data_IF_089926259937
#
_entry.id   IF_089926259937
#
_cell.length_a   1.000
_cell.length_b   1.000
_cell.length_c   1.000
_cell.angle_alpha   90.00
_cell.angle_beta   90.00
_cell.angle_gamma   90.00
#
_symmetry.space_group_name_H-M   'P 1'
#
loop_
_entity.id
_entity.type
_entity.pdbx_description
1 polymer ?
#
# COMPACT_ATOMS: atom_id res chain seq x y z
N UNK A 1 19.87 2.99 -2.71
CA UNK A 1 18.60 2.80 -3.29
C UNK A 1 18.02 2.38 -3.75
N UNK A 2 18.59 1.12 -3.80
CA UNK A 2 18.14 -0.46 -4.88
C UNK A 2 16.83 -1.04 -4.50
N UNK A 3 16.49 -1.09 -2.90
CA UNK A 3 15.54 -1.26 -1.93
C UNK A 3 14.18 -0.96 -2.29
N UNK A 4 13.57 0.38 -2.63
CA UNK A 4 12.43 0.33 -2.89
C UNK A 4 12.09 0.37 -4.31
N UNK A 5 12.97 0.56 -5.29
CA UNK A 5 12.66 -0.07 -6.72
C UNK A 5 12.39 -2.34 -6.49
N UNK A 6 13.46 -2.40 -5.75
CA UNK A 6 13.13 -3.59 -5.86
C UNK A 6 11.78 -4.07 -5.05
N UNK A 7 11.51 -3.65 -3.55
CA UNK A 7 10.48 -3.54 -3.41
C UNK A 7 8.72 -3.23 -3.97
N UNK A 8 9.07 -2.27 -5.22
CA UNK A 8 7.95 -2.31 -6.21
C UNK A 8 7.89 -3.26 -6.76
N UNK A 9 8.88 -3.99 -7.65
CA UNK A 9 8.72 -4.94 -8.80
C UNK A 9 8.40 -6.39 -7.61
N UNK A 10 9.10 -6.48 -6.52
CA UNK A 10 8.96 -8.10 -5.92
C UNK A 10 7.40 -8.09 -4.99
N UNK A 11 6.98 -6.44 -4.84
CA UNK A 11 5.48 -6.47 -4.51
C UNK A 11 4.35 -6.60 -5.41
N UNK A 12 4.79 -5.76 -6.40
CA UNK A 12 3.65 -5.84 -7.46
C UNK A 12 3.60 -7.53 -7.87
N UNK A 13 4.73 -8.03 -8.43
CA UNK A 13 4.58 -9.48 -8.84
C UNK A 13 4.29 -10.35 -7.70
N UNK A 14 4.57 -10.48 -6.64
CA UNK A 14 3.44 -10.91 -5.09
C UNK A 14 2.66 -10.95 -5.55
N UNK A 15 2.25 -9.74 -5.79
CA UNK A 15 0.71 -9.26 -5.37
C UNK A 15 -0.02 -10.48 -6.22
N UNK A 16 -0.11 -10.24 -7.52
CA UNK A 16 -0.03 -10.86 -8.98
C UNK A 16 -0.60 -12.41 -8.76
N UNK A 17 0.91 -12.88 -8.12
CA UNK A 17 1.20 -14.21 -7.74
C UNK A 17 0.15 -15.11 -6.98
N UNK A 18 -0.15 -13.97 -5.57
CA UNK A 18 -1.06 -14.27 -5.08
C UNK A 18 -2.66 -14.25 -5.05
N UNK A 19 -2.74 -13.73 -6.37
CA UNK A 19 -4.36 -14.14 -6.72
C UNK A 19 -4.77 -15.39 -7.16
N UNK A 20 -3.56 -16.15 -8.00
CA UNK A 20 -3.52 -17.42 -8.36
C UNK A 20 -3.41 -18.77 -7.06
N UNK A 21 -4.07 -19.46 -6.82
CA UNK A 21 -3.80 -20.73 -5.52
C UNK A 21 -2.73 -21.10 -5.99
N UNK A 22 -2.17 -21.69 -7.52
CA UNK A 22 -0.57 -22.40 -7.19
C UNK A 22 0.11 -21.74 -7.55
N UNK A 23 -0.10 -20.53 -7.09
CA UNK A 23 1.39 -19.28 -7.37
C UNK A 23 1.21 -18.92 -5.71
N UNK A 24 0.57 -19.18 -5.23
CA UNK A 24 -0.09 -18.45 -3.90
C UNK A 24 1.02 -18.01 -2.89
N UNK A 25 1.87 -19.27 -2.87
CA UNK A 25 3.06 -19.50 -1.70
C UNK A 25 4.10 -18.52 -2.49
N UNK A 26 4.44 -18.33 -3.65
CA UNK A 26 5.30 -17.70 -4.28
C UNK A 26 5.30 -15.89 -3.97
N UNK A 27 4.10 -15.87 -4.23
CA UNK A 27 3.32 -14.57 -4.14
C UNK A 27 3.46 -14.05 -2.44
N UNK A 28 3.60 -14.98 -1.82
CA UNK A 28 2.63 -14.62 -0.54
C UNK A 28 4.59 -14.29 0.23
N UNK A 29 5.78 -15.37 -0.20
CA UNK A 29 6.95 -14.87 -0.06
C UNK A 29 7.74 -13.60 -0.80
N UNK A 30 7.18 -13.64 -1.77
CA UNK A 30 7.77 -12.20 -1.98
C UNK A 30 7.31 -10.94 -1.92
N UNK A 31 5.64 -10.93 -1.39
CA UNK A 31 5.15 -10.28 -0.68
C UNK A 31 6.10 -9.81 0.50
N UNK A 32 6.66 -10.55 1.68
CA UNK A 32 7.10 -10.72 2.67
C UNK A 32 8.60 -9.43 2.33
N UNK A 33 9.18 -9.75 0.98
CA UNK A 33 10.67 -9.38 0.47
C UNK A 33 10.51 -7.79 0.34
N UNK A 34 8.88 -7.34 -0.74
CA UNK A 34 8.76 -6.23 -0.46
C UNK A 34 8.58 -5.66 0.42
N UNK A 35 7.73 -6.13 1.79
CA UNK A 35 7.88 -5.12 2.74
C UNK A 35 9.34 -5.09 3.76
N UNK A 36 10.26 -6.08 3.77
CA UNK A 36 11.13 -6.13 4.14
C UNK A 36 11.87 -5.13 3.48
N UNK A 37 12.16 -4.73 2.48
CA UNK A 37 13.05 -3.95 1.42
C UNK A 37 12.16 -2.39 2.32
N UNK A 38 10.76 -2.42 1.85
CA UNK A 38 10.28 -0.98 2.44
C UNK A 38 10.75 -0.68 3.64
N UNK A 39 10.66 -1.36 4.72
CA UNK A 39 11.17 -1.70 6.25
C UNK A 39 12.55 -0.97 6.46
N UNK A 40 13.41 -1.41 5.43
CA UNK A 40 14.70 -1.26 5.20
C UNK A 40 14.91 0.32 4.55
N UNK A 41 14.43 0.69 3.29
CA UNK A 41 14.79 1.78 2.86
C UNK A 41 13.78 3.33 3.94
N UNK A 42 13.00 2.96 4.40
CA UNK A 42 12.03 3.52 5.39
C UNK A 42 13.17 3.55 6.91
N UNK A 43 14.02 2.98 7.36
CA UNK A 43 14.71 2.72 8.26
C UNK A 43 13.69 2.50 9.00
N UNK A 44 12.52 1.91 8.82
CA UNK A 44 11.91 1.15 9.87
C UNK A 44 11.23 0.05 10.34
N UNK A 45 11.62 -0.67 10.66
CA UNK A 45 11.74 -1.94 11.45
C UNK A 45 10.45 -2.78 11.75
N UNK A 46 9.91 -1.49 12.40
CA UNK A 46 8.54 -1.99 13.10
C UNK A 46 7.46 -2.38 11.55
N UNK A 47 7.61 -1.78 10.46
CA UNK A 47 7.21 -2.27 9.44
C UNK A 47 6.96 -3.77 8.80
N UNK A 48 8.08 -3.91 9.29
CA UNK A 48 8.52 -5.74 8.72
C UNK A 48 7.93 -6.25 9.71
N UNK A 49 8.24 -5.84 10.88
CA UNK A 49 7.77 -7.29 12.37
C UNK A 49 6.13 -6.97 12.65
N UNK A 50 5.52 -5.82 12.08
CA UNK A 50 4.15 -6.14 12.21
C UNK A 50 3.92 -6.87 10.70
N UNK A 51 4.36 -7.03 9.70
CA UNK A 51 3.77 -7.74 8.61
C UNK A 51 3.78 -9.34 9.07
N UNK A 52 5.15 -9.59 9.42
CA UNK A 52 5.89 -10.71 10.30
C UNK A 52 4.23 -11.44 11.12
N UNK A 53 4.36 -10.65 12.37
CA UNK A 53 2.90 -10.81 12.90
C UNK A 53 1.65 -11.51 12.61
N UNK A 54 1.25 -10.65 11.39
CA UNK A 54 0.42 -10.87 10.28
C UNK A 54 0.04 -11.59 9.67
N UNK A 55 1.23 -11.85 9.28
CA UNK A 55 1.46 -13.43 8.27
C UNK A 55 1.84 -14.56 9.28
N UNK A 56 1.94 -15.02 10.52
CA UNK A 56 2.45 -15.42 11.27
C UNK A 56 0.66 -15.81 11.73
N UNK A 57 -0.05 -15.13 12.13
CA UNK A 57 -1.68 -15.22 12.77
C UNK A 57 -2.27 -15.21 11.82
N UNK A 58 -1.96 -14.87 10.47
CA UNK A 58 -2.88 -15.77 9.48
C UNK A 58 -2.75 -16.65 9.38
N UNK A 59 -1.49 -17.45 8.87
CA UNK A 59 -0.96 -18.94 8.66
C UNK A 59 -1.77 -19.63 9.55
N UNK A 60 -1.14 -19.50 11.30
CA UNK A 60 -2.27 -20.11 12.25
C UNK A 60 -3.46 -20.02 12.15
N UNK A 61 -4.49 -19.12 11.89
CA UNK A 61 -5.90 -18.92 11.93
C UNK A 61 -6.08 -19.91 10.41
N UNK A 62 -5.43 -19.60 9.25
CA UNK A 62 -5.98 -20.99 8.36
C UNK A 62 -5.94 -22.57 8.89
N UNK A 63 -4.72 -22.47 9.43
CA UNK A 63 -4.68 -23.76 9.58
C UNK A 63 -5.40 -24.79 10.99
N UNK A 64 -5.88 -23.58 11.79
CA UNK A 64 -7.16 -23.65 12.54
C UNK A 64 -8.78 -24.37 11.38
N UNK A 65 -8.50 -23.15 10.79
CA UNK A 65 -9.58 -23.39 9.99
C UNK A 65 -10.08 -24.48 8.78
N UNK A 66 -8.31 -24.98 8.24
CA UNK A 66 -8.26 -26.75 7.51
C UNK A 66 -8.66 -27.31 8.40
N UNK A 67 -7.83 -27.52 9.88
CA UNK A 67 -8.40 -28.63 10.58
C UNK A 67 -9.62 -28.81 11.09
N UNK A 68 -10.78 -27.63 11.53
CA UNK A 68 -11.72 -27.60 11.44
C UNK A 68 -12.62 -28.01 10.58
N UNK A 69 -12.22 -28.27 8.79
CA UNK A 69 -12.92 -28.41 7.78
C UNK A 69 -12.72 -29.80 8.04
N UNK A 70 -11.17 -30.05 7.62
CA UNK A 70 -10.93 -31.43 7.90
C UNK A 70 -11.92 -32.87 8.59
N UNK A 71 -12.05 -32.24 10.18
CA UNK A 71 -12.77 -32.81 11.20
C UNK A 71 -14.55 -33.11 10.63
N UNK A 72 -14.74 -31.47 10.11
CA UNK A 72 -15.88 -31.80 9.36
C UNK A 72 -16.39 -32.77 8.41
N UNK A 73 -15.03 -32.87 7.49
CA UNK A 73 -15.28 -33.40 6.45
C UNK A 73 -15.26 -35.32 6.93
N UNK A 74 -14.49 -35.33 7.39
CA UNK A 74 -14.37 -36.71 8.68
C UNK A 74 -15.78 -37.53 8.76
N UNK A 75 -16.18 -36.45 9.55
CA UNK A 75 -17.64 -36.91 10.65
C UNK A 75 -18.75 -36.60 9.61
N UNK A 76 -18.75 -35.93 8.57
CA UNK A 76 -20.03 -35.95 7.71
C UNK A 76 -19.93 -37.18 7.25
N UNK A 77 -19.65 -38.52 7.13
CA UNK A 77 -19.87 -40.43 6.66
C UNK A 77 -20.57 -40.47 7.79
N UNK A 78 -20.76 -39.70 8.92
CA UNK A 78 -21.30 -40.55 10.44
C UNK A 78 -22.77 -39.80 10.42
N UNK A 79 -22.93 -38.73 10.14
CA UNK A 79 -23.69 -37.90 10.05
C UNK A 79 -25.01 -37.84 9.20
N UNK A 80 -24.52 -39.08 8.02
CA UNK A 80 -25.81 -39.57 6.99
C UNK A 80 -26.11 -40.69 7.60
N UNK A 81 -25.88 -41.21 8.64
CA UNK A 81 -26.25 -42.77 8.85
C UNK A 81 -26.89 -42.07 10.37
N UNK A 82 -26.85 -41.04 11.33
CA UNK A 82 -27.52 -40.69 12.41
C UNK A 82 -27.56 -39.42 12.17
N UNK A 83 -28.83 -38.73 12.78
CA UNK A 83 -28.72 -37.30 12.37
C UNK A 83 -29.13 -36.36 13.40
N UNK A 84 -29.03 -37.25 14.83
CA UNK A 84 -28.54 -36.47 15.75
C UNK A 84 -26.98 -36.12 16.11
N UNK A 85 -26.26 -36.16 15.05
CA UNK A 85 -24.61 -36.02 15.25
C UNK A 85 -24.48 -34.57 14.33
N UNK A 86 -25.75 -34.34 13.76
CA UNK A 86 -25.65 -32.59 13.01
C UNK A 86 -25.28 -31.53 14.25
N UNK A 87 -26.32 -31.49 15.14
CA UNK A 87 -25.93 -30.62 16.04
C UNK A 87 -24.35 -30.66 16.68
N UNK A 88 -24.05 -31.53 17.41
CA UNK A 88 -22.74 -32.02 17.39
C UNK A 88 -21.46 -31.02 16.22
N UNK A 89 -21.44 -31.53 15.05
CA UNK A 89 -20.89 -31.16 14.01
C UNK A 89 -21.26 -30.08 13.55
N UNK A 90 -22.03 -29.16 13.88
CA UNK A 90 -22.25 -27.82 13.74
C UNK A 90 -21.47 -26.88 15.00
N UNK A 91 -22.06 -27.47 15.85
CA UNK A 91 -21.06 -26.94 17.28
C UNK A 91 -19.61 -26.75 17.05
N UNK A 92 -19.02 -27.89 16.74
CA UNK A 92 -17.41 -28.08 16.71
C UNK A 92 -17.35 -27.75 15.73
N UNK A 93 -17.33 -26.83 14.44
CA UNK A 93 -16.91 -26.40 13.21
C UNK A 93 -17.52 -24.97 13.75
N UNK A 94 -18.52 -24.82 14.12
CA UNK A 94 -19.10 -23.29 14.36
C UNK A 94 -17.70 -22.79 15.44
N UNK A 95 -17.26 -23.44 16.43
CA UNK A 95 -16.27 -23.00 17.98
C UNK A 95 -15.07 -23.07 16.90
N UNK A 96 -14.25 -24.11 16.15
CA UNK A 96 -13.06 -23.40 15.67
C UNK A 96 -13.15 -22.71 14.50
N UNK A 97 -14.19 -22.78 13.78
CA UNK A 97 -14.20 -21.53 13.03
C UNK A 97 -13.67 -19.78 13.65
N UNK A 98 -15.00 -19.90 14.36
CA UNK A 98 -15.11 -18.31 15.48
C UNK A 98 -13.38 -17.78 15.98
N UNK A 99 -12.76 -19.04 16.13
CA UNK A 99 -11.45 -18.93 16.64
C UNK A 99 -10.80 -18.43 16.15
N UNK A 100 -10.55 -18.68 14.95
CA UNK A 100 -9.56 -18.85 14.06
C UNK A 100 -10.12 -17.25 13.11
N UNK A 101 -11.52 -17.25 13.14
CA UNK A 101 -11.99 -15.73 12.57
C UNK A 101 -11.24 -14.73 13.62
N UNK A 102 -11.23 -14.82 15.04
CA UNK A 102 -10.63 -14.08 16.02
C UNK A 102 -9.38 -13.99 15.72
N UNK A 103 -8.68 -14.52 15.52
CA UNK A 103 -7.45 -15.00 15.17
C UNK A 103 -7.02 -14.17 13.95
N UNK A 104 -8.00 -14.64 12.80
CA UNK A 104 -7.28 -13.69 11.42
C UNK A 104 -7.67 -12.52 11.64
N UNK A 105 -8.51 -11.62 12.36
CA UNK A 105 -9.05 -10.72 12.72
C UNK A 105 -8.12 -9.70 13.28
N UNK A 106 -7.05 -10.16 14.40
CA UNK A 106 -5.80 -9.65 14.91
C UNK A 106 -4.70 -9.58 14.11
N UNK A 107 -4.38 -10.64 12.82
CA UNK A 107 -3.40 -10.73 12.40
C UNK A 107 -4.08 -9.88 11.21
N UNK A 108 -4.74 -9.64 10.65
CA UNK A 108 -5.07 -8.22 9.54
C UNK A 108 -4.64 -7.31 10.22
N UNK A 109 -5.55 -6.64 11.69
CA UNK A 109 -4.83 -5.39 11.98
C UNK A 109 -3.33 -4.98 12.21
N UNK A 110 -2.77 -6.32 12.79
CA UNK A 110 -1.29 -6.19 12.37
C UNK A 110 -0.96 -5.91 11.14
N UNK A 111 -1.18 -6.56 9.92
CA UNK A 111 -1.08 -6.00 8.66
C UNK A 111 -1.19 -4.38 8.53
N UNK A 112 -2.63 -4.01 8.44
CA UNK A 112 -3.11 -2.84 8.77
C UNK A 112 -2.19 -1.68 9.25
N UNK A 113 -1.37 -1.95 10.46
CA UNK A 113 -0.53 -1.59 10.92
C UNK A 113 0.59 -1.01 10.37
N UNK A 114 1.09 -2.47 9.66
CA UNK A 114 2.37 -2.15 8.49
C UNK A 114 1.95 -1.00 7.33
N UNK A 115 0.82 -2.14 6.49
CA UNK A 115 0.38 -1.16 5.61
C UNK A 115 0.15 0.41 5.58
N UNK A 116 -0.98 0.97 6.98
CA UNK A 116 -0.75 2.43 7.49
C UNK A 116 1.13 2.69 7.12
N UNK A 117 1.84 2.43 7.88
CA UNK A 117 2.82 2.52 8.09
C UNK A 117 3.75 2.96 6.54
N UNK A 118 3.35 1.75 6.06
CA UNK A 118 4.22 2.15 4.49
C UNK A 118 3.83 3.01 4.09
N UNK A 119 1.96 3.58 3.84
CA UNK A 119 1.69 4.85 3.15
C UNK A 119 1.85 5.73 3.89
N UNK A 120 2.13 5.76 4.96
CA UNK A 120 2.56 7.49 5.79
C UNK A 120 4.15 7.13 5.24
N UNK A 121 5.00 6.39 5.37
CA UNK A 121 6.45 7.10 4.80
C UNK A 121 6.92 6.81 3.39
N UNK A 122 6.27 6.13 2.52
CA UNK A 122 5.86 5.89 1.06
C UNK A 122 5.18 7.51 0.30
N UNK A 123 4.40 7.62 0.94
CA UNK A 123 3.34 8.89 0.33
C UNK A 123 1.89 7.97 -1.02
N UNK A 124 2.20 6.84 -0.48
CA UNK A 124 1.37 5.72 -1.20
C UNK A 124 0.01 5.37 -0.41
N UNK A 125 -1.13 6.58 -0.03
CA UNK A 125 -2.22 6.02 0.37
C UNK A 125 -3.18 4.79 0.19
N UNK A 126 -2.70 4.33 -1.41
CA UNK A 126 -3.35 3.38 -1.64
C UNK A 126 -3.30 2.00 -0.76
N UNK A 127 -2.40 1.56 -0.11
CA UNK A 127 -1.96 1.07 0.56
C UNK A 127 -2.54 0.42 2.20
N UNK A 128 -3.37 2.04 2.52
CA UNK A 128 -4.29 2.38 3.72
C UNK A 128 -5.53 2.00 3.08
N UNK A 129 -6.15 1.74 2.12
CA UNK A 129 -7.01 1.80 1.47
C UNK A 129 -7.24 -0.22 1.42
N UNK A 130 -6.22 -0.60 0.42
CA UNK A 130 -5.97 -1.93 0.43
C UNK A 130 -6.59 -2.87 2.23
N UNK A 131 -5.61 -2.29 3.13
CA UNK A 131 -5.65 -3.02 4.63
C UNK A 131 -7.05 -2.50 5.14
N UNK A 132 -7.85 -1.26 4.31
CA UNK A 132 -9.25 -1.15 5.28
C UNK A 132 -10.08 -2.25 4.49
N UNK A 133 -9.76 -2.86 2.95
CA UNK A 133 -10.86 -3.76 2.72
C UNK A 133 -10.42 -4.99 2.97
N UNK A 134 -9.04 -5.38 3.31
CA UNK A 134 -8.63 -6.80 4.12
C UNK A 134 -9.40 -6.73 5.34
N UNK A 135 -9.61 -5.71 6.07
CA UNK A 135 -9.97 -6.05 7.58
C UNK A 135 -11.47 -6.22 7.54
N UNK A 136 -12.10 -5.25 6.42
CA UNK A 136 -13.97 -5.69 6.27
C UNK A 136 -13.99 -6.70 6.13
N UNK A 137 -12.86 -7.45 5.10
CA UNK A 137 -13.36 -8.50 4.26
C UNK A 137 -13.14 -9.66 5.42
N UNK A 138 -11.68 -9.72 6.04
CA UNK A 138 -11.93 -10.49 7.28
C UNK A 138 -13.37 -10.15 8.18
N UNK A 139 -13.08 -9.36 8.63
CA UNK A 139 -14.73 -9.80 9.80
C UNK A 139 -15.60 -9.84 9.18
N UNK A 140 -16.03 -9.77 7.62
CA UNK A 140 -17.33 -10.13 6.75
C UNK A 140 -16.83 -12.01 6.66
N UNK A 141 -15.40 -12.59 6.83
CA UNK A 141 -15.23 -13.49 6.14
C UNK A 141 -16.36 -15.00 6.34
N UNK A 142 -17.01 -14.73 7.62
CA UNK A 142 -17.87 -16.12 7.92
C UNK A 142 -19.01 -15.52 6.50
N UNK A 143 -19.36 -14.67 6.31
CA UNK A 143 -20.23 -14.46 4.48
C UNK A 143 -19.43 -14.78 3.78
N UNK A 144 -20.12 -15.25 2.83
CA UNK A 144 -19.36 -15.26 1.76
C UNK A 144 -18.88 -13.52 1.03
N UNK A 145 -19.87 -12.54 1.27
CA UNK A 145 -19.46 -11.46 0.61
C UNK A 145 -17.89 -10.87 1.46
N UNK A 146 -17.54 -11.67 2.27
CA UNK A 146 -15.99 -11.07 2.66
C UNK A 146 -14.98 -11.41 1.93
N UNK A 147 -15.45 -12.29 1.20
CA UNK A 147 -14.20 -12.62 0.14
C UNK A 147 -14.01 -11.70 -0.79
N UNK A 148 -15.18 -11.13 -1.30
CA UNK A 148 -15.26 -10.16 -1.95
C UNK A 148 -14.73 -8.80 -1.95
N UNK A 149 -14.51 -8.30 -0.40
CA UNK A 149 -14.14 -7.46 -0.06
C UNK A 149 -12.40 -7.50 0.05
N UNK A 150 -11.89 -8.82 0.66
CA UNK A 150 -10.71 -9.07 0.49
C UNK A 150 -9.74 -9.28 -1.27
N UNK A 151 -10.42 -9.37 -2.02
CA UNK A 151 -10.26 -9.15 -3.64
C UNK A 151 -10.48 -8.05 -3.93
N UNK A 152 -11.26 -6.98 -3.78
CA UNK A 152 -10.83 -5.58 -3.99
C UNK A 152 -9.75 -5.26 -2.98
N UNK A 153 -9.33 -5.87 -1.66
CA UNK A 153 -8.17 -5.43 -1.24
C UNK A 153 -6.87 -5.75 -2.06
N UNK A 154 -7.35 -7.02 -2.36
CA UNK A 154 -5.80 -7.54 -2.96
C UNK A 154 -5.54 -6.80 -4.60
N UNK A 155 -6.49 -6.24 -5.54
CA UNK A 155 -6.54 -5.26 -6.24
C UNK A 155 -6.06 -4.31 -5.86
N UNK A 156 -6.47 -3.93 -4.65
CA UNK A 156 -6.12 -2.32 -5.00
C UNK A 156 -4.30 -2.38 -4.06
N UNK A 157 -3.48 -3.54 -3.38
CA UNK A 157 -2.76 -3.94 -3.01
C UNK A 157 -1.81 -3.94 -4.13
N UNK A 158 -2.16 -4.58 -5.09
CA UNK A 158 -1.51 -4.69 -6.56
C UNK A 158 -1.09 -3.20 -6.86
N UNK A 159 -1.86 -2.50 -7.02
CA UNK A 159 -2.02 -1.15 -7.43
C UNK A 159 -1.14 -0.65 -6.21
N UNK A 160 -1.40 -0.59 -5.11
CA UNK A 160 -0.28 0.17 -3.86
C UNK A 160 1.39 -0.16 -4.47
N UNK A 161 1.39 -1.39 -4.77
CA UNK A 161 3.40 -1.75 -4.57
C UNK A 161 3.62 -1.06 -6.36
N UNK A 162 2.80 -1.10 -7.21
CA UNK A 162 3.06 -0.40 -8.71
C UNK A 162 3.60 1.42 -8.23
N UNK A 163 2.39 1.25 -7.35
CA UNK A 163 2.50 3.13 -7.36
C UNK A 163 4.01 3.66 -6.62
N UNK A 164 4.48 2.24 -5.61
CA UNK A 164 5.57 2.91 -4.70
C UNK A 164 6.44 3.79 -5.52
N UNK A 165 7.22 4.94 -4.65
CA UNK A 165 7.88 5.67 -5.65
C UNK A 165 9.67 4.95 -5.56
N UNK A 166 10.79 5.12 -6.49
CA UNK A 166 11.54 4.90 -6.47
C UNK A 166 12.56 4.87 -5.26
N UNK A 167 12.17 6.37 -4.93
CA UNK A 167 12.80 7.50 -4.08
C UNK A 167 12.19 7.52 -2.79
N UNK A 168 12.65 7.97 -1.80
CA UNK A 168 11.39 8.45 -0.82
C UNK A 168 10.83 9.59 -1.02
N UNK A 169 10.24 10.16 -0.93
CA UNK A 169 9.47 11.69 -0.76
C UNK A 169 10.12 12.59 0.33
N UNK A 170 11.24 12.71 0.16
CA UNK A 170 11.72 13.75 1.01
C UNK A 170 13.61 13.71 0.65
N UNK A 171 14.03 12.40 -0.15
CA UNK A 171 15.77 12.67 -0.45
C UNK A 171 15.92 13.86 -1.28
N UNK A 172 15.10 14.45 -1.85
CA UNK A 172 15.16 15.56 -3.04
C UNK A 172 15.26 16.92 -2.76
N UNK A 173 15.03 17.45 -1.19
CA UNK A 173 15.15 18.60 -0.75
C UNK A 173 16.67 18.57 0.06
N UNK A 174 17.99 17.86 0.45
CA UNK A 174 19.53 18.38 -0.20
C UNK A 174 19.76 18.81 -0.91
N UNK A 175 19.34 19.94 -1.77
CA UNK A 175 19.88 20.56 -2.78
C UNK A 175 20.81 21.54 -1.52
N UNK A 176 22.35 21.86 -1.79
CA UNK A 176 23.44 22.45 -1.40
C UNK A 176 22.83 23.64 -0.96
N UNK A 177 22.39 24.12 0.14
CA UNK A 177 22.71 25.14 1.06
C UNK A 177 23.72 26.18 -0.26
N UNK A 178 23.02 27.45 -0.89
CA UNK A 178 24.11 28.30 -1.66
C UNK A 178 24.90 28.69 -0.27
N UNK A 179 26.57 28.64 -0.58
CA UNK A 179 27.38 28.98 0.75
C UNK A 179 26.71 30.28 1.01
N UNK A 180 26.97 30.89 2.50
CA UNK A 180 26.97 31.97 2.57
C UNK A 180 28.24 32.84 2.28
N UNK A 181 27.87 33.60 1.31
CA UNK A 181 29.02 34.65 0.75
C UNK A 181 29.05 35.43 1.87
N UNK A 182 30.19 35.75 2.58
CA UNK A 182 30.63 36.88 3.90
C UNK A 182 31.41 37.48 2.92
N UNK A 183 31.02 38.86 2.54
CA UNK A 183 31.95 40.13 2.52
C UNK A 183 32.92 40.17 1.76
N UNK A 184 33.72 40.89 0.72
CA UNK A 184 34.58 41.97 0.17
C UNK A 184 33.74 43.47 0.17
N UNK A 185 33.92 44.30 0.77
CA UNK A 185 34.13 45.82 0.60
C UNK A 185 33.65 46.32 -0.43
N UNK A 186 32.66 47.37 -0.14
CA UNK A 186 32.70 48.33 -0.46
C UNK A 186 33.41 49.50 -0.73
N UNK A 187 33.42 49.81 -2.32
CA UNK A 187 33.71 51.33 -2.44
C UNK A 187 32.91 52.01 -3.56
N UNK A 188 32.29 53.48 -2.92
CA UNK A 188 31.09 54.17 -3.08
C UNK A 188 31.92 55.18 -4.35
N UNK A 189 31.47 55.51 -5.39
CA UNK A 189 31.83 56.63 -5.72
C UNK A 189 30.66 57.16 -7.14
N UNK A 190 29.76 58.05 -6.53
CA UNK A 190 29.51 59.35 -6.47
C UNK A 190 28.72 58.98 -8.28
N UNK A 191 27.28 59.59 -8.13
CA UNK A 191 26.91 60.42 -8.87
C UNK A 191 25.18 60.47 -9.02
N UNK A 192 24.03 61.14 -8.86
CA UNK A 192 23.14 61.24 -8.98
C UNK A 192 22.70 61.92 -10.33
N UNK A 193 21.16 62.27 -10.64
CA UNK A 193 20.06 61.64 -11.71
C UNK A 193 19.66 62.97 -12.70
N UNK A 194 19.27 62.43 -13.71
CA UNK A 194 18.35 63.57 -14.54
C UNK A 194 17.31 62.73 -14.68
N UNK A 195 16.12 63.44 -15.03
CA UNK A 195 14.96 63.41 -15.64
C UNK A 195 14.55 62.73 -17.04
N UNK A 196 13.64 62.03 -17.42
CA UNK A 196 12.61 63.12 -17.79
C UNK A 196 12.31 62.33 -19.48
N UNK A 197 10.87 61.58 -19.20
CA UNK A 197 9.85 61.15 -20.20
C UNK A 197 9.81 62.69 -21.21
N UNK A 198 9.38 62.06 -22.01
CA UNK A 198 7.51 62.16 -22.35
C UNK A 198 7.84 60.98 -23.80
N UNK A 199 6.27 61.00 -23.53
CA UNK A 199 5.62 60.33 -24.89
C UNK A 199 5.19 61.33 -26.01
N UNK A 200 5.05 61.00 -27.33
CA UNK A 200 4.34 60.96 -28.26
C UNK A 200 4.99 61.33 -29.87
N UNK A 201 3.94 60.49 -30.71
CA UNK A 201 3.11 60.30 -31.60
C UNK A 201 3.54 60.50 -32.98
N UNK A 202 2.86 60.42 -33.60
CA UNK A 202 2.87 60.08 -34.97
C UNK A 202 2.01 58.86 -35.56
N UNK A 203 0.62 58.46 -35.72
CA UNK A 203 0.00 59.39 -36.75
C UNK A 203 -0.14 57.72 -37.84
N UNK A 204 -1.55 57.52 -38.01
CA UNK A 204 -1.76 56.72 -39.36
C UNK A 204 -1.66 57.75 -40.34
N UNK A 205 -1.92 56.96 -41.51
CA UNK A 205 -3.37 57.01 -42.77
C UNK A 205 -2.91 55.78 -42.91
N UNK A 206 -4.43 55.30 -42.60
CA UNK A 206 -5.56 54.68 -43.85
C UNK A 206 -5.29 54.92 -45.26
N UNK A 207 -5.58 53.56 -45.70
CA UNK A 207 -6.63 53.24 -47.15
C UNK A 207 -6.14 53.72 -48.57
N UNK A 208 -6.75 52.78 -49.00
CA UNK A 208 -6.81 52.69 -50.75
C UNK A 208 -5.72 52.40 -51.68
N UNK A 209 -5.50 51.68 -52.29
CA UNK A 209 -6.20 51.67 -53.82
C UNK A 209 -4.73 50.29 -54.59
N UNK A 210 -5.72 49.95 -56.13
CA UNK A 210 -6.45 49.33 -56.74
C UNK A 210 -6.25 48.16 -57.88
N UNK A 211 -7.48 47.42 -58.30
CA UNK A 211 -7.14 46.97 -59.36
C UNK A 211 -5.91 45.70 -59.75
N UNK A 212 -6.39 44.78 -60.11
CA UNK A 212 -6.99 44.17 -61.87
C UNK A 212 -7.47 42.73 -61.48
#
# INVERSE_FOLDING_TARGET
MESLKNARTWGGIGAIFSLFYVTYLVGFVLKLFAVKNIAEATKKESIFKDYIWAALLNITASLILSWAFYDMWDKMADVIHDPEKVTELMSAFGTWSLVAVIIMIIGVWFMKKSYDAIARETGVGTFHTAALFYLIGAILALLMVGYFFILVGALLEIMAFFALPEELPGAVNEKPAPEPATEQTVEIESAEPSEEEPVKASEEPSEEAPED
#
